data_IF_003535662278
#
_entry.id   IF_003535662278
#
_cell.length_a   1.000
_cell.length_b   1.000
_cell.length_c   1.000
_cell.angle_alpha   90.00
_cell.angle_beta   90.00
_cell.angle_gamma   90.00
#
_symmetry.space_group_name_H-M   'P 1'
#
loop_
_entity.id
_entity.type
_entity.pdbx_description
1 polymer ?
#
# COMPACT_ATOMS: atom_id res chain seq x y z
N UNK A 1 -5.76 2.92 -21.87
CA UNK A 1 -6.65 2.79 -20.77
C UNK A 1 -5.21 1.46 -20.46
N UNK A 2 -4.84 0.57 -20.79
CA UNK A 2 -4.08 -0.47 -20.23
C UNK A 2 -2.86 -0.06 -19.63
N UNK A 3 -2.33 1.12 -20.12
CA UNK A 3 -0.84 1.35 -20.14
C UNK A 3 -1.77 2.30 -18.04
N UNK A 4 -2.62 2.85 -17.95
CA UNK A 4 -3.19 3.21 -16.83
C UNK A 4 -3.38 2.84 -15.59
N UNK A 5 -4.06 1.15 -16.17
CA UNK A 5 -3.92 0.28 -15.16
C UNK A 5 -3.04 -0.23 -14.75
N UNK A 6 -2.06 -0.40 -15.40
CA UNK A 6 -0.41 -1.05 -14.94
C UNK A 6 -0.31 -0.38 -13.90
N UNK A 7 0.15 1.15 -14.43
CA UNK A 7 0.41 2.40 -13.22
C UNK A 7 -0.03 2.14 -12.15
N UNK A 8 -1.31 2.75 -12.02
CA UNK A 8 -2.11 1.98 -10.60
C UNK A 8 -1.88 1.08 -9.46
N UNK A 9 -1.82 -0.14 -10.17
CA UNK A 9 -1.03 -1.33 -10.06
C UNK A 9 0.36 -1.59 -9.50
N UNK A 10 1.14 -1.02 -9.97
CA UNK A 10 2.17 -0.49 -9.78
C UNK A 10 2.87 0.11 -8.65
N UNK A 11 1.84 0.98 -8.54
CA UNK A 11 2.01 1.84 -7.26
C UNK A 11 1.27 1.82 -5.94
N UNK A 12 0.05 0.83 -6.36
CA UNK A 12 -0.49 -0.20 -5.05
C UNK A 12 0.39 -1.38 -4.26
N UNK A 13 1.33 -1.80 -5.30
CA UNK A 13 2.47 -2.93 -5.21
C UNK A 13 3.18 -1.87 -4.41
N UNK A 14 3.66 -0.86 -4.85
CA UNK A 14 5.00 -0.25 -4.00
C UNK A 14 4.85 0.83 -2.87
N UNK A 15 3.43 0.44 -2.50
CA UNK A 15 2.49 1.36 -1.45
C UNK A 15 2.86 0.21 -0.04
N UNK A 16 1.91 -0.62 -0.52
CA UNK A 16 2.18 -2.19 -0.26
C UNK A 16 3.21 -2.54 0.67
N UNK A 17 4.38 -2.50 -0.39
CA UNK A 17 5.71 -2.51 0.16
C UNK A 17 6.66 -2.26 1.10
N UNK A 18 5.94 -0.59 1.08
CA UNK A 18 6.19 0.47 1.98
C UNK A 18 5.61 0.08 3.58
N UNK A 19 4.34 -0.54 2.76
CA UNK A 19 3.35 -0.60 4.72
C UNK A 19 3.98 -2.11 5.13
N UNK A 20 4.63 -2.61 4.56
CA UNK A 20 4.99 -4.35 4.89
C UNK A 20 6.52 -4.00 5.82
N UNK A 21 7.66 -2.89 5.48
CA UNK A 21 8.63 -2.85 5.96
C UNK A 21 8.31 -1.85 7.55
N UNK A 22 7.12 -0.89 7.27
CA UNK A 22 6.79 -0.23 8.59
C UNK A 22 6.16 -0.98 9.75
N UNK A 23 5.19 -2.41 9.21
CA UNK A 23 4.94 -3.44 9.73
C UNK A 23 5.71 -3.96 10.36
N UNK A 24 6.79 -4.81 10.13
CA UNK A 24 8.02 -5.20 10.48
C UNK A 24 8.80 -4.36 11.41
N UNK A 25 8.79 -3.25 11.08
CA UNK A 25 9.60 -2.33 12.49
C UNK A 25 8.30 -2.10 13.61
N UNK A 26 6.93 -2.31 12.96
CA UNK A 26 6.18 -2.02 14.38
C UNK A 26 6.06 -3.44 15.43
N UNK A 27 6.50 -4.46 14.93
CA UNK A 27 6.50 -5.82 15.63
C UNK A 27 7.55 -5.52 16.51
N UNK A 28 8.45 -5.00 16.23
CA UNK A 28 9.93 -5.27 16.89
C UNK A 28 9.72 -4.17 18.29
N UNK A 29 10.37 -4.90 19.50
CA UNK A 29 10.45 -4.40 21.10
C UNK A 29 10.76 -3.47 21.64
N UNK A 30 10.49 -2.19 22.14
CA UNK A 30 11.59 -1.10 22.38
C UNK A 30 12.18 0.23 21.09
N UNK A 31 11.04 0.29 19.98
CA UNK A 31 11.68 0.74 18.77
C UNK A 31 10.79 2.41 19.28
N UNK A 32 11.92 3.03 18.55
CA UNK A 32 11.43 4.29 18.13
C UNK A 32 11.49 4.52 16.47
N UNK A 33 10.68 5.28 16.04
CA UNK A 33 9.72 6.18 16.73
C UNK A 33 8.29 5.02 16.86
N UNK A 34 7.77 5.69 18.22
CA UNK A 34 6.22 5.38 18.67
C UNK A 34 5.93 4.41 17.84
N UNK A 35 5.05 3.15 18.41
CA UNK A 35 4.21 1.82 17.77
C UNK A 35 2.74 3.09 17.05
N UNK A 36 2.22 4.23 17.71
CA UNK A 36 1.48 4.40 17.46
C UNK A 36 1.69 5.23 15.89
N UNK A 37 3.08 5.76 15.36
CA UNK A 37 3.24 6.19 14.40
C UNK A 37 3.20 5.14 13.45
N UNK A 38 3.95 4.35 13.34
CA UNK A 38 3.80 3.03 13.10
C UNK A 38 3.12 2.75 12.22
N UNK A 39 2.03 2.56 13.20
CA UNK A 39 0.74 1.90 13.15
C UNK A 39 -0.03 3.19 12.01
N UNK A 40 -0.01 4.56 12.42
CA UNK A 40 -0.40 5.08 11.23
C UNK A 40 -0.10 5.42 9.86
N UNK A 41 1.58 5.02 9.84
CA UNK A 41 2.04 4.55 8.55
C UNK A 41 1.86 3.39 8.02
N UNK A 42 1.31 2.31 8.52
CA UNK A 42 0.70 0.91 8.32
C UNK A 42 -0.65 1.18 7.45
N UNK A 43 -1.48 1.55 8.11
CA UNK A 43 -3.08 2.00 7.64
C UNK A 43 -2.85 2.84 6.73
N UNK A 44 -1.97 3.83 6.29
CA UNK A 44 -2.39 4.93 5.47
C UNK A 44 -1.77 4.22 3.96
N UNK A 45 -0.52 3.28 3.96
CA UNK A 45 -0.05 2.57 2.93
C UNK A 45 -0.51 1.56 2.93
N UNK A 46 -1.40 0.75 3.71
CA UNK A 46 -2.27 -0.32 3.28
C UNK A 46 -2.74 0.00 2.91
N UNK A 47 -3.91 0.96 3.17
CA UNK A 47 -5.23 1.85 2.48
C UNK A 47 -4.75 1.93 1.28
N UNK A 48 -4.20 3.34 1.31
CA UNK A 48 -3.82 3.78 0.09
C UNK A 48 -3.62 2.48 -0.92
N UNK A 49 -2.54 1.86 -0.85
CA UNK A 49 -1.96 0.60 -1.38
C UNK A 49 -3.60 -0.75 -2.34
N UNK A 50 -3.89 -0.61 -1.22
CA UNK A 50 -5.47 -1.40 -1.27
C UNK A 50 -6.20 -0.42 -2.45
N UNK A 51 -6.84 0.64 -2.06
CA UNK A 51 -7.02 1.32 -3.26
C UNK A 51 -6.76 0.96 -4.19
N UNK A 52 -5.17 1.74 -4.28
CA UNK A 52 -4.46 1.90 -5.74
C UNK A 52 -4.47 0.41 -6.73
N UNK A 53 -4.78 -0.76 -6.27
CA UNK A 53 -4.82 -1.85 -6.49
C UNK A 53 -6.05 -1.95 -7.11
N UNK A 54 -7.18 -1.82 -6.21
CA UNK A 54 -8.60 -1.54 -6.46
C UNK A 54 -9.01 -1.53 -7.56
N UNK A 55 -8.42 -0.06 -8.22
CA UNK A 55 -8.64 0.66 -9.17
C UNK A 55 -8.45 0.12 -10.68
N UNK A 56 -7.04 -0.39 -10.02
CA UNK A 56 -6.06 -0.61 -10.81
C UNK A 56 -6.98 -1.84 -11.86
N UNK A 57 -7.34 -2.69 -10.83
CA UNK A 57 -7.75 -4.21 -11.16
C UNK A 57 -9.38 -3.93 -11.96
N UNK A 58 -10.35 -2.89 -11.15
CA UNK A 58 -11.33 -2.74 -11.96
C UNK A 58 -11.03 -1.82 -13.08
N UNK A 59 -10.02 -0.86 -13.55
CA UNK A 59 -9.92 -0.48 -14.80
C UNK A 59 -9.33 -1.48 -15.68
N UNK A 60 -9.10 -2.54 -15.08
CA UNK A 60 -8.40 -3.97 -16.14
C UNK A 60 -9.67 -4.50 -16.35
N UNK A 61 -10.96 -4.61 -15.25
CA UNK A 61 -11.85 -5.46 -15.83
C UNK A 61 -12.57 -4.68 -16.65
N UNK A 62 -13.65 -3.62 -16.54
CA UNK A 62 -14.36 -2.55 -16.75
C UNK A 62 -13.79 -2.39 -18.69
N UNK A 63 -12.32 -2.44 -18.66
CA UNK A 63 -12.09 -1.72 -19.79
C UNK A 63 -11.31 -2.98 -20.71
N UNK A 64 -11.58 -4.11 -20.34
CA UNK A 64 -11.14 -5.13 -21.06
C UNK A 64 -11.03 -5.13 -22.70
#
# INVERSE_FOLDING_TARGET
MKGVSIFFIIIGIMLLIGMFYYFSAYQRPGIYPPKKILRNRVASLGGAGLLFLLIGILITILIK
#
